data_IF_780937676701
#
_entry.id   IF_780937676701
#
_cell.length_a   1.000
_cell.length_b   1.000
_cell.length_c   1.000
_cell.angle_alpha   90.00
_cell.angle_beta   90.00
_cell.angle_gamma   90.00
#
_symmetry.space_group_name_H-M   'P 1'
#
loop_
_entity.id
_entity.type
_entity.pdbx_description
1 polymer ?
#
# COMPACT_ATOMS: atom_id res chain seq x y z
N UNK A 1 -4.52 -9.56 -5.90
CA UNK A 1 -5.27 -9.37 -4.95
C UNK A 1 -4.97 -8.99 -3.52
N UNK A 2 -5.50 -8.53 -2.76
CA UNK A 2 -5.11 -8.72 -1.25
C UNK A 2 -5.99 -9.01 -0.71
N UNK A 3 -5.78 -10.01 0.33
CA UNK A 3 -6.71 -11.01 0.98
C UNK A 3 -6.66 -10.39 2.75
N UNK A 4 -7.74 -9.83 3.21
CA UNK A 4 -7.67 -9.25 4.96
C UNK A 4 -8.21 -10.53 5.52
N UNK A 5 -6.97 -11.16 6.74
CA UNK A 5 -7.16 -12.46 7.42
C UNK A 5 -7.99 -12.59 8.75
N UNK A 6 -7.20 -11.30 9.26
CA UNK A 6 -8.02 -11.19 10.66
C UNK A 6 -7.95 -10.11 11.04
N UNK A 7 -8.04 -9.53 12.40
CA UNK A 7 -8.39 -8.22 12.71
C UNK A 7 -7.70 -8.04 13.99
N UNK A 8 -6.82 -9.14 14.48
CA UNK A 8 -6.04 -9.52 15.61
C UNK A 8 -4.46 -9.11 15.38
N UNK A 9 -4.16 -8.29 16.28
CA UNK A 9 -2.79 -7.15 16.19
C UNK A 9 -2.56 -6.98 17.36
N UNK A 10 -1.15 -7.37 17.92
CA UNK A 10 -1.00 -6.80 19.03
C UNK A 10 -0.67 -5.39 19.54
N UNK A 11 -0.43 -4.63 18.24
CA UNK A 11 -0.11 -2.90 18.21
C UNK A 11 -1.09 -2.28 17.69
N UNK A 12 -1.21 -1.10 18.30
CA UNK A 12 -2.13 0.03 18.63
C UNK A 12 -1.57 1.34 17.43
N UNK A 13 -1.01 0.99 16.59
CA UNK A 13 -0.59 1.96 15.83
C UNK A 13 -1.23 3.39 15.42
N UNK A 14 -1.37 4.44 15.27
CA UNK A 14 -2.06 5.67 15.36
C UNK A 14 -2.63 5.67 13.99
N UNK A 15 -2.06 5.33 13.16
CA UNK A 15 -2.50 5.32 11.52
C UNK A 15 -3.31 4.28 11.00
N UNK A 16 -3.33 3.19 12.07
CA UNK A 16 -4.30 1.62 11.82
C UNK A 16 -5.72 2.24 10.99
N UNK A 17 -5.63 1.83 9.85
CA UNK A 17 -6.79 1.90 9.04
C UNK A 17 -8.18 0.63 9.43
N UNK A 18 -7.08 -0.49 10.28
CA UNK A 18 -8.04 -1.86 10.34
C UNK A 18 -8.57 -1.47 11.82
N UNK A 19 -10.39 -1.85 11.94
CA UNK A 19 -10.69 -1.91 13.15
C UNK A 19 -10.22 -2.89 14.20
N UNK A 20 -8.96 -3.11 14.98
CA UNK A 20 -8.29 -4.01 15.86
C UNK A 20 -8.98 -4.71 16.49
N UNK A 21 -8.85 -6.16 16.80
CA UNK A 21 -9.07 -7.08 17.82
C UNK A 21 -10.93 -7.30 18.13
N UNK A 22 -11.51 -6.84 17.03
CA UNK A 22 -12.85 -7.41 17.24
C UNK A 22 -13.08 -8.66 16.94
N UNK A 23 -12.21 -9.60 17.11
CA UNK A 23 -12.89 -10.84 16.67
C UNK A 23 -12.84 -11.43 15.72
N UNK A 24 -12.95 -10.60 14.56
CA UNK A 24 -12.94 -10.93 12.96
C UNK A 24 -11.67 -12.04 12.48
N UNK A 25 -12.22 -13.28 12.00
CA UNK A 25 -11.30 -13.67 11.28
C UNK A 25 -11.69 -14.98 10.40
N UNK A 26 -10.76 -14.68 9.22
CA UNK A 26 -11.19 -15.14 7.95
C UNK A 26 -11.70 -16.48 7.89
N UNK A 27 -12.49 -17.49 7.92
CA UNK A 27 -12.31 -19.08 7.70
C UNK A 27 -11.13 -18.92 7.01
N UNK A 28 -10.76 -20.54 6.96
CA UNK A 28 -9.79 -21.37 6.11
C UNK A 28 -10.73 -21.59 5.37
N UNK A 29 -11.59 -22.17 4.91
CA UNK A 29 -12.52 -22.49 3.46
C UNK A 29 -12.87 -21.62 3.10
N UNK A 30 -13.10 -20.58 3.48
CA UNK A 30 -13.22 -19.01 2.97
C UNK A 30 -11.63 -18.26 1.92
N UNK A 31 -10.64 -18.63 2.70
CA UNK A 31 -9.76 -17.91 2.59
C UNK A 31 -9.25 -18.59 1.14
N UNK A 32 -9.27 -20.14 1.16
CA UNK A 32 -9.17 -20.98 0.23
C UNK A 32 -9.88 -20.50 -1.03
N UNK A 33 -11.01 -20.67 -0.85
CA UNK A 33 -11.79 -19.82 -1.91
C UNK A 33 -11.46 -19.10 -2.80
N UNK A 34 -11.51 -18.05 -2.26
CA UNK A 34 -10.97 -16.66 -2.81
C UNK A 34 -9.37 -17.15 -3.64
N UNK A 35 -8.51 -17.57 -3.14
CA UNK A 35 -7.43 -17.95 -3.66
C UNK A 35 -7.49 -18.71 -4.61
N UNK A 36 -8.28 -19.97 -4.79
CA UNK A 36 -8.53 -20.55 -6.10
C UNK A 36 -9.23 -19.59 -6.86
N UNK A 37 -10.41 -19.03 -6.64
CA UNK A 37 -11.76 -18.35 -7.52
C UNK A 37 -10.35 -17.00 -8.16
N UNK A 38 -9.19 -16.39 -7.10
CA UNK A 38 -8.76 -15.84 -7.84
C UNK A 38 -7.72 -15.93 -8.83
N UNK A 39 -7.39 -17.38 -8.75
CA UNK A 39 -6.36 -18.08 -9.83
C UNK A 39 -6.70 -18.48 -11.76
N UNK A 40 -8.11 -18.88 -10.94
CA UNK A 40 -9.19 -19.07 -11.94
C UNK A 40 -9.17 -17.41 -12.83
N UNK A 41 -9.23 -16.93 -11.91
CA UNK A 41 -9.61 -15.08 -12.98
C UNK A 41 -8.40 -14.94 -13.42
N UNK A 42 -7.10 -15.23 -13.46
CA UNK A 42 -5.69 -14.84 -14.05
C UNK A 42 -5.23 -13.99 -13.26
N UNK A 43 -5.77 -13.92 -11.73
CA UNK A 43 -4.57 -13.19 -11.23
C UNK A 43 -3.31 -14.15 -10.49
N UNK A 44 -2.64 -12.80 -10.86
CA UNK A 44 -0.81 -13.14 -10.43
C UNK A 44 -0.51 -13.28 -9.17
N UNK A 45 -1.05 -12.53 -8.03
CA UNK A 45 -0.15 -12.16 -6.91
C UNK A 45 -1.66 -12.27 -6.00
N UNK A 46 -0.86 -12.59 -4.63
CA UNK A 46 -2.00 -12.47 -3.35
C UNK A 46 -1.13 -11.63 -2.48
N UNK A 47 -1.77 -11.16 -1.76
CA UNK A 47 -1.25 -10.12 -0.90
C UNK A 47 -2.09 -10.62 0.76
N UNK A 48 -1.12 -10.54 1.50
CA UNK A 48 -1.85 -11.63 2.96
C UNK A 48 -1.41 -11.00 3.79
N UNK A 49 -2.59 -9.97 4.63
CA UNK A 49 -2.55 -9.02 5.69
C UNK A 49 -3.66 -8.95 6.38
N UNK A 50 -3.99 -8.22 7.05
CA UNK A 50 -5.10 -7.68 8.41
C UNK A 50 -4.43 -6.95 9.34
N UNK A 51 -4.90 -7.35 10.84
CA UNK A 51 -3.89 -6.75 11.97
C UNK A 51 -2.86 -7.22 11.28
N UNK A 52 -2.13 -8.03 12.22
CA UNK A 52 -1.13 -8.88 12.55
C UNK A 52 -1.25 -10.75 11.48
N UNK A 53 -0.58 -10.40 10.10
CA UNK A 53 -0.86 -11.38 9.75
C UNK A 53 -0.41 -12.87 10.20
N UNK A 54 0.78 -12.90 11.31
CA UNK A 54 0.95 -14.38 11.86
C UNK A 54 0.46 -14.40 12.87
N UNK A 55 -0.99 -13.30 13.30
CA UNK A 55 -1.58 -13.97 13.95
C UNK A 55 -2.91 -14.76 13.69
N UNK A 56 -2.96 -15.43 12.42
CA UNK A 56 -3.83 -15.98 11.58
C UNK A 56 -3.36 -17.64 11.65
N UNK A 57 -4.04 -18.86 11.76
CA UNK A 57 -3.31 -19.76 12.38
C UNK A 57 -3.61 -20.46 11.22
N UNK A 58 -3.92 -20.02 10.05
CA UNK A 58 -3.77 -21.18 8.66
C UNK A 58 -3.17 -20.53 7.76
N UNK A 59 -1.92 -19.42 8.17
CA UNK A 59 -1.29 -19.10 6.87
C UNK A 59 -0.27 -20.03 6.25
N UNK A 60 0.17 -20.90 6.69
CA UNK A 60 0.97 -21.67 6.12
C UNK A 60 0.16 -22.16 4.96
N UNK A 61 -1.20 -22.39 5.22
CA UNK A 61 -1.71 -23.44 4.14
C UNK A 61 -2.36 -22.79 2.75
N UNK A 62 -2.56 -21.72 3.42
CA UNK A 62 -2.80 -20.07 2.41
C UNK A 62 -1.46 -19.82 1.63
N UNK A 63 -0.40 -19.76 1.91
CA UNK A 63 1.04 -19.81 1.08
C UNK A 63 0.93 -21.07 0.21
N UNK A 64 0.95 -22.28 1.10
CA UNK A 64 1.22 -23.31 0.50
C UNK A 64 -0.01 -23.79 -0.90
N UNK A 65 -1.10 -23.21 -0.77
CA UNK A 65 -2.29 -23.17 -1.70
C UNK A 65 -1.21 -22.34 -2.87
N UNK A 66 -1.43 -21.15 -2.27
CA UNK A 66 -0.87 -20.47 -3.48
C UNK A 66 0.37 -20.48 -4.30
N UNK A 67 1.30 -20.94 -3.77
CA UNK A 67 2.54 -22.30 -4.60
C UNK A 67 1.69 -23.00 -5.57
N UNK A 68 0.95 -23.60 -5.11
CA UNK A 68 0.10 -25.03 -5.54
C UNK A 68 -0.27 -24.73 -6.70
N UNK A 69 -0.74 -23.07 -6.83
CA UNK A 69 -1.36 -22.50 -8.32
C UNK A 69 -0.58 -21.51 -8.85
N UNK A 70 0.86 -21.80 -8.43
CA UNK A 70 1.38 -21.08 -8.96
C UNK A 70 1.49 -19.19 -8.77
N UNK A 71 0.91 -18.97 -7.53
CA UNK A 71 0.87 -17.58 -7.77
C UNK A 71 1.56 -16.89 -6.56
N UNK A 72 2.05 -15.63 -6.63
CA UNK A 72 3.08 -14.70 -5.84
C UNK A 72 2.35 -14.59 -4.52
N UNK A 73 2.77 -15.24 -3.79
CA UNK A 73 2.35 -14.96 -2.75
C UNK A 73 3.14 -13.81 -1.49
N UNK A 74 2.70 -12.79 -1.25
CA UNK A 74 3.16 -11.98 -0.28
C UNK A 74 2.60 -12.01 0.87
N UNK A 75 3.35 -11.86 2.23
CA UNK A 75 2.93 -11.27 3.69
C UNK A 75 3.18 -10.59 4.10
N UNK A 76 2.45 -9.23 4.39
CA UNK A 76 2.69 -8.12 5.16
C UNK A 76 2.85 -8.23 7.09
N UNK A 77 3.91 -8.06 7.31
CA UNK A 77 4.19 -8.27 8.58
C UNK A 77 4.73 -7.09 9.33
N UNK A 78 3.95 -7.09 10.95
CA UNK A 78 4.69 -5.57 11.46
C UNK A 78 6.01 -6.18 12.44
N UNK A 79 6.62 -7.61 12.16
CA UNK A 79 7.52 -7.55 12.90
C UNK A 79 7.23 -8.88 14.06
N UNK A 80 6.02 -8.01 14.41
CA UNK A 80 5.83 -9.06 16.03
C UNK A 80 5.29 -10.41 15.94
N UNK A 81 6.04 -11.20 16.89
CA UNK A 81 6.09 -12.93 17.01
C UNK A 81 6.75 -13.31 15.60
N UNK A 82 7.81 -12.57 14.69
CA UNK A 82 8.72 -13.13 13.69
C UNK A 82 9.72 -14.00 14.61
N UNK A 83 10.26 -15.34 14.12
CA UNK A 83 11.22 -15.96 15.36
C UNK A 83 12.09 -16.49 13.57
N UNK A 84 13.13 -17.05 14.30
CA UNK A 84 14.17 -17.30 12.89
C UNK A 84 13.35 -19.20 12.43
N UNK A 85 12.33 -19.77 13.45
CA UNK A 85 11.46 -20.78 12.97
C UNK A 85 10.62 -20.50 11.63
N UNK A 86 10.01 -19.60 12.58
CA UNK A 86 8.56 -18.80 11.70
C UNK A 86 9.16 -18.18 10.17
N UNK A 87 10.50 -17.62 9.75
CA UNK A 87 10.44 -17.16 8.63
C UNK A 87 10.72 -18.61 8.36
N UNK A 88 11.53 -19.68 8.51
CA UNK A 88 11.56 -20.97 7.55
C UNK A 88 10.51 -21.75 7.44
N UNK A 89 10.01 -21.68 8.10
CA UNK A 89 8.24 -22.61 8.14
C UNK A 89 7.73 -21.63 6.67
N UNK A 90 7.61 -20.27 6.87
CA UNK A 90 7.40 -19.25 5.72
C UNK A 90 7.76 -19.77 4.33
N UNK A 91 9.14 -19.78 4.35
CA UNK A 91 10.15 -20.43 3.26
C UNK A 91 10.02 -21.46 3.00
N UNK A 92 9.58 -22.79 3.52
CA UNK A 92 9.48 -23.70 3.09
C UNK A 92 8.11 -23.87 2.11
N UNK A 93 6.71 -23.51 2.93
CA UNK A 93 5.88 -23.46 2.23
C UNK A 93 5.70 -22.58 1.43
N UNK A 94 6.93 -21.90 0.57
CA UNK A 94 6.70 -20.97 -0.79
C UNK A 94 6.30 -19.57 -0.74
N UNK A 95 6.47 -19.16 0.52
CA UNK A 95 6.19 -17.35 0.63
C UNK A 95 7.08 -16.57 -0.79
N UNK A 96 6.44 -15.87 -1.35
CA UNK A 96 7.15 -14.88 -2.52
C UNK A 96 8.19 -13.57 -1.82
N UNK A 97 7.54 -13.01 -1.15
CA UNK A 97 7.83 -11.52 -0.89
C UNK A 97 7.23 -11.42 0.79
N UNK A 98 8.66 -10.62 1.51
CA UNK A 98 7.77 -10.42 2.83
C UNK A 98 7.90 -8.95 3.12
N UNK A 99 6.92 -8.49 3.41
CA UNK A 99 7.06 -6.71 3.03
C UNK A 99 6.63 -6.62 5.14
N UNK A 100 8.30 -5.88 5.15
CA UNK A 100 7.91 -5.01 6.60
C UNK A 100 7.69 -3.85 6.88
N UNK A 101 6.88 -3.55 7.69
CA UNK A 101 5.99 -2.26 7.94
C UNK A 101 6.62 -1.54 9.00
N UNK A 102 7.54 -0.56 7.87
CA UNK A 102 8.54 0.56 9.11
C UNK A 102 7.73 1.91 8.76
N UNK A 103 8.20 2.68 9.38
CA UNK A 103 7.14 4.51 9.64
C UNK A 103 8.64 5.02 9.62
N UNK A 104 9.99 4.43 10.29
CA UNK A 104 10.94 5.83 10.43
C UNK A 104 12.56 4.81 10.66
N UNK A 105 13.66 5.89 10.39
CA UNK A 105 14.41 4.86 10.69
C UNK A 105 15.33 4.94 12.23
N UNK A 106 14.53 6.12 12.85
CA UNK A 106 14.63 5.26 14.53
C UNK A 106 13.32 5.21 15.02
N UNK A 107 13.68 4.43 16.49
CA UNK A 107 11.68 4.74 17.11
C UNK A 107 11.34 5.37 17.44
N UNK A 108 12.19 6.46 17.55
CA UNK A 108 11.21 8.11 18.23
C UNK A 108 10.35 7.83 16.82
N UNK A 109 11.06 8.87 15.73
CA UNK A 109 10.29 8.56 14.45
C UNK A 109 9.55 7.43 14.27
N UNK A 110 9.40 6.34 14.34
CA UNK A 110 8.39 5.31 13.53
C UNK A 110 7.14 5.46 14.64
N UNK A 111 7.45 5.60 16.19
CA UNK A 111 6.42 5.78 16.76
C UNK A 111 4.97 6.66 16.95
N UNK A 112 5.89 7.51 16.00
CA UNK A 112 4.99 9.04 15.95
C UNK A 112 3.44 8.46 15.05
N UNK A 113 3.73 7.64 14.24
CA UNK A 113 2.51 6.48 13.21
C UNK A 113 2.19 5.75 13.71
N UNK A 114 3.44 4.72 14.30
CA UNK A 114 3.12 3.59 14.38
C UNK A 114 3.99 2.44 15.14
N UNK A 115 3.47 1.47 15.88
CA UNK A 115 4.06 0.98 17.29
C UNK A 115 5.14 -0.21 16.38
N UNK A 116 5.65 -0.84 17.11
CA UNK A 116 6.57 -2.29 16.87
C UNK A 116 7.90 -1.38 16.35
N UNK A 117 8.62 -1.00 16.42
CA UNK A 117 10.02 -0.57 15.89
C UNK A 117 10.75 -1.48 15.88
N UNK A 118 10.75 -2.07 17.27
CA UNK A 118 12.22 -3.29 18.04
C UNK A 118 11.47 -4.20 16.97
N UNK A 119 10.67 -4.94 16.76
CA UNK A 119 10.41 -6.61 16.22
C UNK A 119 10.28 -6.04 14.87
N UNK A 120 10.77 -5.01 14.55
CA UNK A 120 10.57 -4.86 12.61
C UNK A 120 11.79 -5.08 12.42
N UNK A 121 12.89 -4.08 12.94
CA UNK A 121 14.20 -4.04 13.22
C UNK A 121 14.50 -5.82 12.87
N UNK A 122 14.25 -6.21 14.47
CA UNK A 122 15.23 -7.70 14.16
C UNK A 122 14.18 -8.35 13.12
N UNK A 123 13.18 -8.32 12.90
CA UNK A 123 12.52 -9.09 11.32
C UNK A 123 13.70 -8.71 10.22
N UNK A 124 13.92 -7.50 9.67
CA UNK A 124 14.50 -6.98 9.40
C UNK A 124 16.00 -8.31 9.39
N UNK A 125 16.99 -8.00 10.34
CA UNK A 125 18.17 -8.38 10.87
C UNK A 125 18.03 -10.01 10.53
N UNK A 126 17.11 -10.70 10.95
CA UNK A 126 16.57 -12.10 10.41
C UNK A 126 16.70 -12.44 8.85
N UNK A 127 15.82 -11.78 8.21
CA UNK A 127 16.00 -11.88 6.87
C UNK A 127 16.99 -11.28 6.09
N UNK A 128 18.02 -10.49 6.36
CA UNK A 128 19.24 -10.82 6.01
C UNK A 128 19.94 -11.59 6.44
N UNK A 129 20.15 -12.06 7.43
CA UNK A 129 20.90 -13.62 8.18
C UNK A 129 20.26 -14.87 7.18
N UNK A 130 19.05 -15.12 6.91
CA UNK A 130 18.65 -16.01 5.65
C UNK A 130 18.67 -15.56 4.67
N UNK A 131 19.09 -14.24 3.84
CA UNK A 131 19.32 -13.83 2.54
C UNK A 131 18.14 -13.67 1.88
N UNK A 132 16.66 -13.38 2.68
CA UNK A 132 15.80 -13.46 1.75
C UNK A 132 15.67 -12.87 0.63
N UNK A 133 15.30 -13.28 -0.66
CA UNK A 133 15.56 -12.36 -1.34
C UNK A 133 14.87 -11.10 -1.83
N UNK A 134 13.45 -11.45 -1.37
CA UNK A 134 12.01 -10.25 -1.59
C UNK A 134 11.77 -9.81 -0.45
N UNK A 135 12.60 -9.01 0.44
CA UNK A 135 12.21 -8.57 1.51
C UNK A 135 11.96 -6.42 0.91
N UNK A 136 10.72 -5.71 1.38
CA UNK A 136 10.42 -5.01 1.10
C UNK A 136 9.91 -4.16 2.27
N UNK A 137 10.42 -2.92 2.82
CA UNK A 137 10.40 -2.16 3.60
C UNK A 137 8.76 -1.28 3.24
N UNK A 138 7.72 -1.38 3.53
CA UNK A 138 6.20 -0.42 3.49
C UNK A 138 6.42 0.64 4.75
N UNK A 139 6.50 1.59 3.75
CA UNK A 139 7.31 3.21 4.67
C UNK A 139 5.91 4.11 4.40
N UNK A 140 5.05 4.29 5.06
CA UNK A 140 3.88 5.52 5.15
C UNK A 140 4.44 6.37 5.32
N UNK A 141 4.50 7.56 4.34
CA UNK A 141 4.66 8.85 4.07
C UNK A 141 3.67 9.84 5.33
N UNK A 142 4.29 10.72 6.14
CA UNK A 142 3.59 11.40 6.80
C UNK A 142 4.63 13.01 7.00
N UNK A 143 3.90 14.10 7.37
CA UNK A 143 4.59 15.16 7.20
C UNK A 143 5.28 14.96 8.50
N UNK A 144 5.34 14.36 9.59
CA UNK A 144 6.40 14.22 10.93
C UNK A 144 7.31 12.99 10.24
N UNK A 145 7.43 12.41 9.84
CA UNK A 145 8.73 11.58 9.21
C UNK A 145 8.95 11.59 7.67
N UNK A 146 8.40 12.36 6.82
CA UNK A 146 9.27 12.79 5.24
C UNK A 146 10.16 13.52 5.56
N UNK A 147 10.89 14.12 6.16
CA UNK A 147 12.70 14.56 6.29
C UNK A 147 13.73 13.18 6.74
N UNK A 148 12.65 11.87 7.20
CA UNK A 148 13.51 11.17 8.19
C UNK A 148 13.90 10.12 6.67
N UNK A 149 12.98 10.09 5.06
CA UNK A 149 14.00 9.49 4.11
C UNK A 149 15.01 9.03 3.21
N UNK A 150 16.19 9.69 3.84
CA UNK A 150 17.19 9.65 3.25
C UNK A 150 17.82 8.48 4.58
N UNK A 151 17.68 8.89 6.49
CA UNK A 151 17.87 7.96 6.34
C UNK A 151 17.48 6.40 6.43
N UNK A 152 15.99 6.44 6.37
CA UNK A 152 15.54 5.18 5.38
C UNK A 152 15.85 4.43 4.17
N UNK A 153 16.38 5.55 3.46
CA UNK A 153 17.37 4.48 2.54
C UNK A 153 18.70 3.48 3.06
N UNK A 154 19.39 4.64 4.16
CA UNK A 154 20.69 4.00 4.65
C UNK A 154 20.15 2.81 5.34
N UNK A 155 19.06 2.74 6.07
CA UNK A 155 18.46 2.04 6.68
C UNK A 155 18.19 0.84 5.76
N UNK A 156 17.68 0.53 4.91
CA UNK A 156 17.10 -0.23 3.75
C UNK A 156 18.62 -0.77 3.54
N UNK A 157 19.31 0.01 3.01
CA UNK A 157 20.70 -0.23 2.28
C UNK A 157 21.53 -1.36 3.23
N UNK A 158 21.42 -1.15 4.83
CA UNK A 158 22.23 -1.78 5.53
C UNK A 158 21.39 -3.27 5.95
N UNK A 159 20.48 -2.99 6.32
CA UNK A 159 19.22 -4.52 5.79
C UNK A 159 19.69 -4.91 4.65
N UNK A 160 20.14 -4.80 3.90
CA UNK A 160 20.10 -5.10 2.33
C UNK A 160 18.59 -5.84 1.87
N UNK A 161 17.78 -4.65 1.75
CA UNK A 161 16.77 -4.86 1.42
C UNK A 161 16.38 -5.42 -0.04
N UNK A 162 15.75 -5.70 -0.76
CA UNK A 162 15.37 -5.69 -2.23
C UNK A 162 14.72 -4.54 -2.27
N UNK A 163 13.86 -3.98 -1.86
CA UNK A 163 13.27 -2.59 -1.65
C UNK A 163 12.55 -2.09 -0.74
N UNK A 164 12.33 -0.20 -0.99
CA UNK A 164 11.90 0.47 -0.20
C UNK A 164 10.40 1.01 -0.64
N UNK A 165 8.85 0.93 -0.37
CA UNK A 165 8.45 1.60 -0.71
C UNK A 165 7.20 2.51 -0.15
N UNK A 166 7.10 3.79 -0.96
CA UNK A 166 6.76 4.88 -0.51
C UNK A 166 5.43 4.53 -0.12
N UNK A 167 4.19 4.64 0.86
CA UNK A 167 3.06 4.40 0.75
C UNK A 167 2.64 5.66 1.19
N UNK A 168 1.63 6.35 0.38
CA UNK A 168 0.49 7.74 0.72
C UNK A 168 -0.06 7.14 2.11
N UNK A 169 0.31 8.00 2.95
CA UNK A 169 -0.85 8.02 4.17
C UNK A 169 -2.44 8.10 3.33
N UNK A 170 -3.47 8.06 3.96
CA UNK A 170 -4.86 8.24 3.44
C UNK A 170 -5.74 8.84 4.91
N UNK A 171 -6.05 10.20 5.15
CA UNK A 171 -6.88 10.80 5.78
C UNK A 171 -8.31 10.38 5.71
N UNK A 172 -8.50 10.22 6.72
CA UNK A 172 -10.15 10.13 6.64
C UNK A 172 -10.78 10.81 6.94
N UNK A 173 -10.11 12.16 7.09
CA UNK A 173 -10.94 13.72 7.48
C UNK A 173 -10.26 14.72 7.20
N UNK A 174 -10.99 16.12 6.83
CA UNK A 174 -9.96 17.31 6.08
C UNK A 174 -8.86 18.09 7.81
N UNK A 175 -9.74 17.21 9.25
CA UNK A 175 -8.68 17.52 10.05
C UNK A 175 -7.24 17.18 10.12
N UNK A 176 -7.12 15.39 9.20
CA UNK A 176 -6.07 14.48 9.27
C UNK A 176 -5.11 15.22 8.26
N UNK A 177 -5.71 15.99 7.62
CA UNK A 177 -4.76 16.62 6.35
C UNK A 177 -3.68 17.12 6.59
N UNK A 178 -3.54 18.02 8.16
CA UNK A 178 -1.91 18.26 8.47
C UNK A 178 -1.17 17.16 8.94
N UNK A 179 -1.31 16.23 9.01
CA UNK A 179 -0.89 14.83 8.75
C UNK A 179 -0.11 14.23 7.17
N UNK A 180 -0.28 15.00 6.21
CA UNK A 180 -0.34 14.81 4.87
C UNK A 180 0.46 15.02 4.80
N UNK A 181 1.90 15.04 3.90
CA UNK A 181 3.01 15.58 3.71
C UNK A 181 2.76 16.56 2.96
N UNK A 182 3.88 17.73 2.81
CA UNK A 182 3.43 19.10 2.13
C UNK A 182 3.93 19.03 1.01
N UNK A 183 4.32 19.94 -0.10
CA UNK A 183 4.53 19.95 -1.56
C UNK A 183 5.96 19.76 -1.12
N UNK A 184 6.86 20.73 -0.53
CA UNK A 184 8.08 20.49 -0.21
C UNK A 184 8.74 19.02 -0.05
N UNK A 185 8.00 18.75 0.97
CA UNK A 185 8.21 17.41 1.04
C UNK A 185 8.09 15.87 0.11
N UNK A 186 6.99 16.19 -0.44
CA UNK A 186 6.94 15.21 -1.47
C UNK A 186 8.11 15.61 -2.70
N UNK A 187 7.99 16.66 -3.22
CA UNK A 187 8.96 17.54 -3.19
C UNK A 187 10.76 16.80 -3.82
N UNK A 188 11.00 17.27 -2.08
CA UNK A 188 12.25 16.67 -1.70
C UNK A 188 12.71 14.94 -1.87
N UNK A 189 11.49 13.75 -1.49
CA UNK A 189 11.65 12.76 -1.97
C UNK A 189 11.85 12.31 -3.01
N UNK A 190 10.75 12.96 -3.73
CA UNK A 190 10.79 12.73 -5.29
C UNK A 190 12.60 12.68 -5.72
N UNK A 191 12.85 14.37 -5.44
CA UNK A 191 14.49 14.29 -5.94
C UNK A 191 15.10 13.30 -5.66
N UNK A 192 14.92 12.72 -4.27
CA UNK A 192 15.98 11.96 -3.66
C UNK A 192 15.72 10.60 -4.42
N UNK A 193 14.10 10.24 -4.75
CA UNK A 193 14.69 8.66 -5.77
C UNK A 193 14.73 9.04 -7.09
N UNK A 194 14.87 10.31 -7.62
CA UNK A 194 15.53 10.37 -8.77
C UNK A 194 16.84 10.21 -9.22
N UNK A 195 17.15 10.68 -8.38
CA UNK A 195 18.96 10.88 -7.66
C UNK A 195 19.77 9.45 -7.53
N UNK A 196 18.73 9.00 -6.77
CA UNK A 196 19.27 8.16 -6.07
C UNK A 196 19.66 6.34 -6.99
N UNK A 197 21.20 5.77 -7.09
CA UNK A 197 21.59 5.06 -7.79
C UNK A 197 22.08 3.64 -6.95
N UNK A 198 21.63 3.43 -5.87
CA UNK A 198 22.03 2.50 -4.95
C UNK A 198 21.29 0.79 -5.48
N UNK A 199 21.62 0.32 -4.70
CA UNK A 199 20.81 -0.94 -4.81
C UNK A 199 19.94 -1.61 -4.53
N UNK A 200 19.08 -0.84 -3.45
CA UNK A 200 17.95 -0.48 -3.46
C UNK A 200 16.53 -0.13 -4.44
N UNK A 201 15.65 -1.13 -4.54
CA UNK A 201 14.85 -0.47 -5.24
C UNK A 201 13.69 0.45 -4.57
N UNK A 202 13.99 2.09 -4.98
CA UNK A 202 12.72 2.73 -4.38
C UNK A 202 11.53 2.99 -5.22
N UNK A 203 10.81 2.93 -4.62
CA UNK A 203 9.36 2.62 -5.34
C UNK A 203 7.69 3.31 -4.36
N UNK A 204 6.94 4.23 -5.11
CA UNK A 204 5.97 4.78 -4.37
C UNK A 204 4.53 3.98 -5.16
N UNK A 205 3.88 3.94 -4.08
CA UNK A 205 2.60 3.41 -4.21
C UNK A 205 1.69 4.02 -5.13
N UNK A 206 0.69 3.11 -6.03
CA UNK A 206 0.74 3.22 -6.96
C UNK A 206 -0.87 4.69 -7.13
N UNK A 207 -1.34 4.88 -5.73
CA UNK A 207 -2.12 5.86 -5.12
C UNK A 207 -1.79 6.74 -4.66
N UNK A 208 -0.31 6.61 -4.72
CA UNK A 208 0.56 7.86 -4.50
C UNK A 208 0.67 7.97 -5.62
N UNK A 209 0.02 9.12 -6.43
CA UNK A 209 0.00 9.99 -7.44
C UNK A 209 0.76 11.08 -7.61
N UNK A 210 0.81 12.06 -6.85
CA UNK A 210 1.35 12.80 -6.20
C UNK A 210 2.89 12.67 -6.30
N UNK A 211 3.31 11.56 -5.68
CA UNK A 211 4.50 11.38 -5.82
C UNK A 211 5.49 10.82 -6.78
N UNK A 212 4.16 10.18 -7.26
CA UNK A 212 4.42 9.21 -8.73
C UNK A 212 4.59 10.16 -10.11
N UNK A 213 3.72 11.22 -9.91
CA UNK A 213 3.98 12.00 -11.02
C UNK A 213 5.24 12.68 -10.76
N UNK A 214 5.79 13.22 -9.75
CA UNK A 214 6.96 13.68 -9.72
C UNK A 214 8.07 13.20 -9.93
N UNK A 215 8.18 11.88 -10.03
CA UNK A 215 9.47 10.62 -10.02
C UNK A 215 9.19 10.27 -11.74
N UNK A 216 8.11 10.50 -12.14
CA UNK A 216 8.09 9.94 -14.14
C UNK A 216 9.20 9.67 -14.55
N UNK A 217 9.99 10.49 -14.71
CA UNK A 217 10.95 10.40 -15.37
C UNK A 217 11.80 9.02 -15.45
N UNK A 218 11.90 8.48 -14.27
CA UNK A 218 13.11 7.37 -13.26
C UNK A 218 11.93 6.19 -13.71
N UNK A 219 10.63 6.46 -14.21
CA UNK A 219 9.85 4.80 -14.47
C UNK A 219 9.04 4.73 -15.79
N UNK A 220 9.34 5.61 -16.97
CA UNK A 220 9.30 6.01 -18.63
C UNK A 220 10.09 4.47 -19.19
N UNK A 221 10.93 4.23 -18.65
CA UNK A 221 11.44 3.37 -19.28
C UNK A 221 10.76 1.36 -19.20
N UNK A 222 9.96 1.48 -18.63
CA UNK A 222 9.14 0.07 -18.54
C UNK A 222 8.16 -0.23 -19.48
N UNK A 223 7.64 -1.05 -20.34
CA UNK A 223 7.01 -0.98 -21.35
C UNK A 223 5.36 -1.26 -20.74
N UNK A 224 5.31 -1.56 -19.30
CA UNK A 224 4.02 -1.26 -18.76
C UNK A 224 3.49 0.14 -18.22
N UNK A 225 3.92 0.85 -18.22
CA UNK A 225 3.75 2.20 -17.52
C UNK A 225 2.38 2.84 -17.74
N UNK A 226 2.42 2.64 -19.05
CA UNK A 226 0.88 3.10 -19.46
C UNK A 226 -0.67 2.30 -18.51
N UNK A 227 -0.25 1.18 -17.99
CA UNK A 227 -1.44 0.56 -17.67
C UNK A 227 -1.19 0.92 -16.31
N UNK A 228 -0.52 1.49 -15.32
CA UNK A 228 -0.45 1.50 -14.13
C UNK A 228 -0.70 3.44 -13.60
N UNK A 229 -1.55 3.97 -14.42
CA UNK A 229 -1.75 5.33 -14.38
C UNK A 229 -2.49 5.52 -12.32
N UNK A 230 -1.93 5.79 -11.28
CA UNK A 230 -2.40 5.82 -10.13
C UNK A 230 -2.91 4.69 -9.40
N UNK A 231 -3.75 5.22 -8.73
CA UNK A 231 -4.66 4.30 -8.06
C UNK A 231 -5.40 3.00 -8.64
N UNK A 232 -4.54 1.56 -8.35
CA UNK A 232 -5.17 0.36 -8.94
C UNK A 232 -6.54 -0.82 -8.54
N UNK A 233 -7.24 0.33 -7.61
CA UNK A 233 -8.64 0.17 -7.19
C UNK A 233 -9.45 -0.53 -8.16
N UNK A 234 -9.96 -1.54 -8.37
CA UNK A 234 -11.03 -2.01 -9.57
C UNK A 234 -10.68 -1.90 -10.91
N UNK A 235 -8.69 -1.82 -10.72
CA UNK A 235 -8.35 -1.52 -12.50
C UNK A 235 -7.40 -2.56 -12.93
N UNK A 236 -7.06 -3.09 -12.16
CA UNK A 236 -5.70 -4.10 -11.71
C UNK A 236 -5.67 -4.48 -10.38
N UNK A 237 -6.47 -3.96 -9.15
CA UNK A 237 -6.58 -4.66 -7.79
C UNK A 237 -7.53 -4.76 -6.96
N UNK A 238 -8.06 -5.48 -6.57
CA UNK A 238 -9.13 -6.37 -5.62
C UNK A 238 -8.59 -6.01 -4.47
N UNK A 239 -9.63 -6.28 -3.13
CA UNK A 239 -9.19 -6.89 -2.07
C UNK A 239 -10.56 -7.78 -1.49
N UNK A 240 -10.31 -8.62 -0.60
CA UNK A 240 -10.96 -8.93 -0.07
C UNK A 240 -11.26 -8.84 1.67
N UNK A 241 -12.03 -8.90 2.27
CA UNK A 241 -12.22 -8.53 3.52
C UNK A 241 -12.03 -9.23 4.50
N UNK A 242 -12.03 -9.08 6.11
CA UNK A 242 -11.74 -10.07 6.90
C UNK A 242 -13.53 -11.41 7.06
N UNK A 243 -14.31 -10.46 6.72
CA UNK A 243 -15.69 -10.95 6.46
C UNK A 243 -15.82 -11.78 4.69
N UNK A 244 -15.01 -12.00 3.87
CA UNK A 244 -15.01 -12.90 2.91
C UNK A 244 -16.11 -11.86 1.64
N UNK A 245 -15.86 -10.66 1.90
CA UNK A 245 -16.26 -9.75 0.98
C UNK A 245 -15.78 -9.08 -0.16
N UNK A 246 -15.66 -9.00 -1.07
CA UNK A 246 -15.12 -8.15 -2.18
C UNK A 246 -15.10 -6.81 -1.93
N UNK A 247 -14.06 -6.45 -2.11
CA UNK A 247 -13.85 -4.29 -2.46
C UNK A 247 -13.05 -4.34 -3.48
N UNK A 248 -12.83 -2.87 -4.03
CA UNK A 248 -12.03 -2.47 -4.77
C UNK A 248 -10.58 -2.73 -4.15
N UNK A 249 -10.74 -1.86 -2.48
CA UNK A 249 -9.35 -1.34 -2.18
C UNK A 249 -9.75 -2.01 -0.79
N UNK A 250 -8.91 -2.26 -0.10
CA UNK A 250 -9.15 -2.51 1.85
C UNK A 250 -9.64 -1.13 2.46
N UNK A 251 -9.51 -0.07 1.62
CA UNK A 251 -10.00 0.94 2.65
C UNK A 251 -10.99 1.61 1.59
N UNK A 252 -11.85 1.29 0.87
CA UNK A 252 -13.26 1.56 0.39
C UNK A 252 -14.03 0.70 0.88
N UNK A 253 -14.98 1.11 1.44
CA UNK A 253 -16.45 -0.01 2.32
C UNK A 253 -17.14 -0.07 0.66
N UNK A 254 -18.20 -1.39 0.37
CA UNK A 254 -18.37 -1.00 -0.45
C UNK A 254 -19.91 -2.20 -0.40
N UNK A 255 -21.10 -1.91 0.01
CA UNK A 255 -22.14 -3.06 -0.23
C UNK A 255 -22.50 -4.24 -1.18
N UNK A 256 -21.50 -3.69 -2.32
CA UNK A 256 -22.29 -4.77 -3.23
C UNK A 256 -21.41 -6.22 -2.69
N UNK A 257 -22.19 -6.98 -2.90
CA UNK A 257 -22.11 -8.92 -2.64
C UNK A 257 -22.14 -9.95 -4.26
N UNK A 258 -21.14 -10.34 -4.46
CA UNK A 258 -20.54 -11.11 -5.61
C UNK A 258 -20.28 -12.38 -4.78
N UNK A 259 -20.28 -13.49 -5.23
CA UNK A 259 -19.78 -14.44 -5.08
C UNK A 259 -18.64 -14.96 -5.68
N UNK A 260 -18.10 -14.61 -6.90
CA UNK A 260 -17.26 -14.68 -7.93
C UNK A 260 -16.32 -13.98 -8.36
N UNK A 261 -14.96 -13.17 -8.67
CA UNK A 261 -13.91 -12.18 -8.52
C UNK A 261 -14.27 -12.01 -10.34
N UNK A 262 -14.99 -13.15 -11.11
CA UNK A 262 -15.19 -11.97 -12.31
C UNK A 262 -16.22 -11.81 -12.35
N UNK A 263 -17.62 -11.97 -11.73
CA UNK A 263 -18.96 -11.82 -11.51
C UNK A 263 -19.04 -9.97 -11.32
N UNK A 264 -17.55 -10.09 -10.10
CA UNK A 264 -17.64 -8.43 -9.90
C UNK A 264 -16.88 -8.03 -9.95
N UNK A 265 -16.11 -8.56 -10.86
CA UNK A 265 -15.19 -7.86 -12.00
C UNK A 265 -15.57 -6.69 -13.17
N UNK A 266 -16.87 -7.68 -13.59
CA UNK A 266 -17.57 -7.81 -15.09
C UNK A 266 -18.62 -6.71 -14.86
N UNK A 267 -19.33 -6.86 -13.28
CA UNK A 267 -20.75 -6.89 -13.12
C UNK A 267 -21.31 -5.77 -11.63
N UNK A 268 -19.93 -5.38 -11.20
CA UNK A 268 -19.81 -4.29 -9.81
C UNK A 268 -20.47 -2.96 -10.87
N UNK A 269 -21.78 -2.58 -9.75
CA UNK A 269 -22.21 -0.97 -10.21
C UNK A 269 -20.72 0.20 -9.98
N UNK A 270 -20.55 -0.14 -9.05
CA UNK A 270 -19.36 0.80 -8.07
C UNK A 270 -18.04 0.67 -8.95
N UNK A 271 -17.76 -0.76 -9.22
CA UNK A 271 -16.28 -0.56 -9.97
C UNK A 271 -16.72 0.04 -11.59
N UNK A 272 -17.66 0.15 -12.04
CA UNK A 272 -18.01 0.58 -13.24
C UNK A 272 -17.89 2.23 -12.98
N UNK A 273 -18.92 2.76 -12.27
CA UNK A 273 -18.18 3.78 -11.85
C UNK A 273 -17.15 4.58 -11.24
N UNK A 274 -16.48 3.58 -10.93
CA UNK A 274 -14.76 3.97 -10.23
C UNK A 274 -13.69 3.87 -11.58
N UNK A 275 -13.83 3.14 -12.28
CA UNK A 275 -13.51 3.10 -14.11
C UNK A 275 -13.25 4.22 -14.69
N UNK A 276 -14.84 5.27 -14.35
CA UNK A 276 -15.22 5.99 -15.29
C UNK A 276 -14.77 7.57 -14.40
N UNK A 277 -14.33 7.61 -12.85
CA UNK A 277 -14.32 8.97 -12.33
C UNK A 277 -13.25 9.44 -12.91
N UNK A 278 -12.33 9.23 -13.88
CA UNK A 278 -11.62 9.89 -14.31
C UNK A 278 -12.60 11.26 -15.26
N UNK A 279 -13.50 10.76 -16.20
CA UNK A 279 -14.59 11.25 -16.79
C UNK A 279 -15.08 12.48 -16.16
N UNK A 280 -15.44 12.15 -14.51
CA UNK A 280 -15.89 12.91 -13.45
C UNK A 280 -15.16 14.12 -13.27
N UNK A 281 -13.94 14.05 -13.25
CA UNK A 281 -13.19 14.91 -12.92
C UNK A 281 -13.52 16.75 -12.72
N UNK A 282 -13.18 17.06 -11.13
CA UNK A 282 -13.44 18.23 -11.12
C UNK A 282 -12.44 19.54 -11.13
N UNK A 283 -12.60 20.51 -10.44
CA UNK A 283 -11.71 21.70 -9.93
C UNK A 283 -10.95 21.49 -8.84
N UNK A 284 -9.92 21.14 -8.50
CA UNK A 284 -8.87 21.62 -8.54
C UNK A 284 -7.97 20.54 -9.69
N UNK A 285 -8.61 19.23 -9.99
CA UNK A 285 -7.86 18.13 -10.44
C UNK A 285 -8.13 18.72 -12.33
N UNK A 286 -9.58 19.01 -12.68
CA UNK A 286 -9.48 19.28 -13.54
C UNK A 286 -8.90 20.36 -14.09
N UNK A 287 -8.05 20.75 -15.24
CA UNK A 287 -6.99 21.69 -15.86
C UNK A 287 -5.53 21.95 -14.87
N UNK A 288 -5.67 20.51 -13.97
CA UNK A 288 -3.97 21.05 -13.25
C UNK A 288 -3.31 20.20 -14.41
N UNK A 289 -1.82 21.24 -14.59
CA UNK A 289 -0.85 20.73 -15.13
C UNK A 289 -0.36 19.02 -15.11
N UNK A 290 -0.64 18.30 -14.18
CA UNK A 290 -0.51 16.74 -13.98
C UNK A 290 -1.74 15.71 -14.37
N UNK A 291 -2.91 16.32 -14.36
CA UNK A 291 -4.22 16.19 -14.62
C UNK A 291 -3.91 14.80 -15.50
N UNK A 292 -3.44 14.90 -16.94
CA UNK A 292 -3.02 13.63 -17.48
C UNK A 292 -1.92 11.96 -17.02
N UNK A 293 -1.55 12.72 -15.62
CA UNK A 293 -0.82 11.41 -15.28
C UNK A 293 -0.72 11.38 -13.86
N UNK A 294 -1.87 11.80 -13.40
CA UNK A 294 -2.07 11.70 -11.76
C UNK A 294 -3.55 11.29 -11.71
N UNK A 295 -3.72 10.30 -11.22
CA UNK A 295 -4.89 9.62 -10.13
C UNK A 295 -5.01 9.14 -8.83
N UNK A 296 -5.47 10.04 -8.28
CA UNK A 296 -5.34 10.17 -6.47
C UNK A 296 -5.66 9.12 -5.87
N UNK A 297 -5.76 8.86 -4.95
CA UNK A 297 -6.29 7.73 -3.84
C UNK A 297 -7.85 8.15 -3.96
N UNK A 298 -8.70 7.38 -4.34
CA UNK A 298 -9.80 7.07 -4.19
C UNK A 298 -10.43 6.62 -3.40
N UNK A 299 -10.27 6.08 -2.34
CA UNK A 299 -10.43 6.11 -0.62
C UNK A 299 -10.26 7.33 -0.49
N UNK A 300 -9.06 7.73 -0.23
CA UNK A 300 -9.32 9.49 0.75
C UNK A 300 -10.18 10.28 -0.05
N UNK A 301 -10.20 10.44 -1.78
CA UNK A 301 -11.00 11.00 -2.03
C UNK A 301 -12.32 11.03 -1.11
N UNK A 302 -12.85 9.55 -1.21
CA UNK A 302 -14.37 9.06 -1.16
C UNK A 302 -14.53 9.83 0.59
N UNK A 303 -13.18 9.60 1.19
CA UNK A 303 -13.87 9.52 2.62
C UNK A 303 -13.58 11.65 3.31
N UNK A 304 -13.51 12.36 2.13
CA UNK A 304 -12.37 13.53 1.86
C UNK A 304 -13.57 14.25 1.94
N UNK A 305 -14.82 13.82 0.78
CA UNK A 305 -15.59 14.51 -0.38
C UNK A 305 -17.21 14.28 0.35
N UNK A 306 -16.65 12.72 0.45
CA UNK A 306 -18.50 12.22 0.70
C UNK A 306 -18.89 11.26 -0.15
N UNK A 307 -17.80 11.42 -1.34
CA UNK A 307 -18.29 10.61 -3.23
C UNK A 307 -17.47 10.75 -3.73
N UNK A 308 -17.32 9.31 -4.96
CA UNK A 308 -16.52 9.32 -6.01
C UNK A 308 -16.02 10.52 -7.07
N UNK A 309 -15.61 11.58 -5.89
CA UNK A 309 -15.67 12.68 -6.65
C UNK A 309 -13.77 12.21 -7.29
N UNK A 310 -13.41 12.43 -8.18
CA UNK A 310 -11.89 12.61 -8.59
C UNK A 310 -11.36 13.99 -8.53
N UNK A 311 -11.19 14.65 -7.14
CA UNK A 311 -10.44 15.82 -6.84
C UNK A 311 -10.11 15.96 -5.58
N UNK A 312 -9.20 16.37 -5.23
CA UNK A 312 -8.61 16.80 -3.88
C UNK A 312 -7.75 17.97 -3.83
N UNK A 313 -9.12 18.82 -3.33
CA UNK A 313 -8.94 20.00 -3.19
C UNK A 313 -7.72 20.70 -2.31
N UNK A 314 -7.52 19.86 -1.33
CA UNK A 314 -6.20 19.70 -0.68
C UNK A 314 -5.01 19.29 -0.92
N UNK A 315 -5.13 19.17 -2.13
CA UNK A 315 -3.64 18.86 -3.12
C UNK A 315 -2.17 19.63 -2.70
N UNK A 316 -1.76 19.26 -2.11
CA UNK A 316 -0.43 19.88 -1.67
C UNK A 316 0.57 20.46 -2.89
N UNK A 317 0.59 19.76 -3.80
CA UNK A 317 1.01 20.08 -5.29
C UNK A 317 0.35 21.16 -6.05
N UNK A 318 -1.19 21.39 -5.55
CA UNK A 318 -1.60 22.68 -6.23
C UNK A 318 -1.79 24.20 -5.00
N UNK A 319 -1.71 23.93 -3.83
CA UNK A 319 -1.46 25.30 -2.84
C UNK A 319 0.01 25.91 -3.60
N UNK A 320 -0.43 27.09 -3.74
CA UNK A 320 0.35 28.45 -3.96
C UNK A 320 1.15 28.65 -2.95
N UNK A 321 2.23 28.31 -2.52
CA UNK A 321 2.76 28.99 -1.58
C UNK A 321 2.88 30.59 -1.63
N UNK A 322 2.86 31.02 -0.34
CA UNK A 322 2.71 32.72 -0.71
C UNK A 322 4.40 32.79 -1.33
N UNK A 323 4.62 33.19 -2.18
CA UNK A 323 5.87 33.52 -2.25
C UNK A 323 6.17 33.43 -4.04
N UNK A 324 5.17 32.22 -4.29
CA UNK A 324 5.29 31.55 -5.96
C UNK A 324 4.62 32.27 -7.40
N UNK A 325 4.40 33.80 -6.84
CA UNK A 325 3.44 34.37 -8.03
C UNK A 325 5.09 35.30 -8.35
N UNK A 326 5.29 34.84 -9.57
CA UNK A 326 5.95 35.28 -10.06
C UNK A 326 5.27 36.33 -10.89
N UNK A 327 5.40 37.82 -10.95
CA UNK A 327 4.76 38.60 -11.26
C UNK A 327 4.39 38.99 -13.22
N UNK A 328 5.37 37.75 -13.83
CA UNK A 328 5.65 38.13 -14.87
C UNK A 328 5.65 37.10 -15.72
N UNK A 329 4.46 35.88 -15.00
CA UNK A 329 4.01 34.82 -15.83
C UNK A 329 2.63 34.88 -16.03
#
# INVERSE_FOLDING_TARGET
MNLELTTKCPLHCPQCYVSLNTGREMPLETALYWIRDAASCGVRSVNLSGGETLCYPYLTELIKECRKLKLYCNVALSGVYVTEEKLDELMECGVTGIFVSLNGSTKEINEKTRDGYIPAIQTLELLRKVRFPYTIINWVMHACNADDFPAMISLAENYEVFGLTVIAFKPDSSHEMKSYPSKRQIEAVSKKIREYTGPVKLNAEPCFSQLRTLIKETFYGSANYGLFRGCGAGRYSISVTTEGTLTPCRHLDVEEKFEHIADYWNHSEFLKKLRLVEETRQSPCRGCRFETNCLPCHAAGMKLHGGLTYNMTECPLQTVEAGDVNPND
#
